data_IF_947477461436
#
_entry.id   IF_947477461436
#
_cell.length_a   1.000
_cell.length_b   1.000
_cell.length_c   1.000
_cell.angle_alpha   90.00
_cell.angle_beta   90.00
_cell.angle_gamma   90.00
#
_symmetry.space_group_name_H-M   'P 1'
#
loop_
_entity.id
_entity.type
_entity.pdbx_description
1 polymer ?
#
# COMPACT_ATOMS: atom_id res chain seq x y z
N UNK A 1 41.93 4.91 42.21
CA UNK A 1 41.81 5.28 40.78
C UNK A 1 41.31 4.11 39.36
N UNK A 2 40.63 4.40 38.91
CA UNK A 2 39.79 3.69 37.55
C UNK A 2 39.22 2.56 37.97
N UNK A 3 37.72 3.41 37.51
CA UNK A 3 36.82 2.44 37.55
C UNK A 3 36.65 1.44 36.51
N UNK A 4 35.11 0.36 37.00
CA UNK A 4 35.12 -0.63 35.69
C UNK A 4 34.48 -0.34 34.61
N UNK A 5 34.22 -0.66 33.41
CA UNK A 5 32.94 -0.75 32.38
C UNK A 5 31.99 -0.79 32.56
N UNK A 6 31.19 0.03 31.99
CA UNK A 6 29.72 -0.69 32.11
C UNK A 6 29.31 -1.82 31.07
N UNK A 7 28.93 -2.93 32.23
CA UNK A 7 27.95 -3.84 30.81
C UNK A 7 26.77 -3.54 30.19
N UNK A 8 26.75 -3.65 28.58
CA UNK A 8 25.92 -3.48 28.07
C UNK A 8 24.20 -4.61 27.97
N UNK A 9 23.81 -4.63 28.37
CA UNK A 9 22.98 -6.06 28.49
C UNK A 9 22.44 -6.34 27.06
N UNK A 10 22.54 -7.75 26.96
CA UNK A 10 22.41 -8.62 25.37
C UNK A 10 21.12 -8.13 25.02
N UNK A 11 20.67 -7.83 23.80
CA UNK A 11 19.24 -7.53 23.11
C UNK A 11 18.85 -9.10 23.06
N UNK A 12 17.41 -9.89 24.00
CA UNK A 12 16.66 -10.61 23.38
C UNK A 12 15.78 -10.54 21.85
N UNK A 13 16.04 -11.36 21.09
CA UNK A 13 14.66 -11.41 19.86
C UNK A 13 14.12 -12.24 20.79
N UNK A 14 12.62 -11.75 20.68
CA UNK A 14 11.52 -12.84 20.80
C UNK A 14 11.74 -14.09 19.79
N UNK A 15 12.23 -14.94 20.74
CA UNK A 15 11.88 -16.32 19.60
C UNK A 15 10.73 -16.74 19.55
N UNK A 16 10.06 -16.43 18.72
CA UNK A 16 8.31 -17.15 18.73
C UNK A 16 9.36 -18.45 18.13
N UNK A 17 9.94 -19.56 18.25
CA UNK A 17 9.88 -20.83 18.04
C UNK A 17 8.38 -21.20 17.27
N UNK A 18 8.39 -21.10 16.08
CA UNK A 18 7.24 -22.23 15.37
C UNK A 18 8.80 -22.94 14.45
N UNK A 19 9.08 -23.98 14.75
CA UNK A 19 9.69 -25.13 14.32
C UNK A 19 8.96 -25.12 12.41
N UNK A 20 9.90 -24.75 11.54
CA UNK A 20 9.44 -24.68 9.79
C UNK A 20 10.65 -26.46 9.75
N UNK A 21 9.40 -27.16 9.87
CA UNK A 21 9.64 -28.46 8.98
C UNK A 21 9.18 -28.91 7.58
N UNK A 22 10.33 -28.61 7.24
CA UNK A 22 10.08 -28.45 5.64
C UNK A 22 9.56 -29.55 4.79
N UNK A 23 8.37 -29.98 5.55
CA UNK A 23 7.38 -31.31 4.94
C UNK A 23 6.52 -31.37 5.51
N UNK A 24 5.58 -29.86 5.64
CA UNK A 24 4.85 -30.23 6.16
C UNK A 24 4.44 -28.43 5.81
N UNK A 25 2.54 -28.79 4.69
CA UNK A 25 2.04 -27.34 4.64
C UNK A 25 1.88 -26.80 5.95
N UNK A 26 1.72 -25.21 5.40
CA UNK A 26 1.58 -24.32 6.09
C UNK A 26 0.21 -23.93 6.58
N UNK A 27 0.11 -24.10 7.86
CA UNK A 27 -1.53 -24.08 8.50
C UNK A 27 -2.45 -22.80 7.72
N UNK A 28 -3.70 -23.12 7.40
CA UNK A 28 -4.90 -21.85 6.77
C UNK A 28 -4.95 -21.04 7.97
N UNK A 29 -5.32 -19.52 7.82
CA UNK A 29 -5.91 -18.84 7.97
C UNK A 29 -7.19 -19.40 9.09
N UNK A 30 -6.87 -18.76 10.59
CA UNK A 30 -8.46 -18.99 11.12
C UNK A 30 -9.27 -18.40 10.39
N UNK A 31 -10.58 -18.99 10.40
CA UNK A 31 -11.77 -17.77 9.71
C UNK A 31 -12.33 -16.72 10.34
N UNK A 32 -12.74 -15.90 9.93
CA UNK A 32 -13.27 -14.62 10.61
C UNK A 32 -14.70 -15.42 11.07
N UNK A 33 -14.96 -14.53 12.17
CA UNK A 33 -16.20 -14.48 12.91
C UNK A 33 -17.23 -14.16 12.78
N UNK A 34 -18.48 -15.15 12.36
CA UNK A 34 -19.98 -14.82 12.31
C UNK A 34 -20.69 -13.80 12.25
N UNK A 35 -20.13 -12.28 12.51
CA UNK A 35 -21.01 -11.30 12.37
C UNK A 35 -20.70 -10.10 11.57
N UNK A 36 -20.18 -10.45 10.47
CA UNK A 36 -20.49 -9.48 9.24
C UNK A 36 -21.60 -10.01 8.28
N UNK A 37 -22.82 -10.18 7.96
CA UNK A 37 -23.70 -10.35 7.51
C UNK A 37 -24.22 -9.09 7.30
N UNK A 38 -24.68 -8.96 5.44
CA UNK A 38 -25.82 -7.95 5.01
C UNK A 38 -25.77 -6.61 5.06
N UNK A 39 -24.73 -6.02 4.28
CA UNK A 39 -25.11 -5.16 3.19
C UNK A 39 -24.68 -5.36 1.99
N UNK A 40 -24.44 -6.40 1.21
CA UNK A 40 -24.37 -6.17 -0.23
C UNK A 40 -25.05 -7.39 -1.03
N UNK A 41 -26.25 -6.85 -1.23
CA UNK A 41 -26.98 -7.82 -2.46
C UNK A 41 -27.20 -6.81 -3.95
N UNK A 42 -26.61 -7.72 -5.14
CA UNK A 42 -26.25 -7.34 -6.51
C UNK A 42 -27.34 -7.65 -7.08
N UNK A 43 -27.26 -6.84 -8.31
CA UNK A 43 -26.80 -7.55 -9.76
C UNK A 43 -26.41 -6.02 -10.76
N UNK A 44 -25.53 -6.89 -11.49
CA UNK A 44 -25.13 -5.66 -12.85
C UNK A 44 -26.43 -5.81 -13.43
N UNK A 45 -26.00 -4.47 -14.39
CA UNK A 45 -26.62 -4.05 -15.47
C UNK A 45 -26.62 -2.60 -16.23
N UNK A 46 -25.72 -2.32 -17.08
CA UNK A 46 -25.78 -1.08 -17.99
C UNK A 46 -26.41 0.28 -17.46
N UNK A 47 -25.92 1.17 -16.67
CA UNK A 47 -26.50 2.29 -16.94
C UNK A 47 -25.31 3.38 -17.10
N UNK A 48 -25.20 4.53 -17.72
CA UNK A 48 -24.46 5.41 -18.23
C UNK A 48 -24.06 6.33 -17.61
N UNK A 49 -22.33 6.49 -17.39
CA UNK A 49 -22.17 7.04 -16.48
C UNK A 49 -22.45 8.61 -16.56
N UNK A 50 -22.68 9.67 -15.40
CA UNK A 50 -22.47 11.24 -15.72
C UNK A 50 -21.13 12.34 -16.20
N UNK A 51 -21.78 13.01 -16.57
CA UNK A 51 -20.33 13.96 -17.61
C UNK A 51 -19.69 14.46 -16.56
N UNK A 52 -18.54 14.60 -16.80
CA UNK A 52 -17.55 15.36 -15.83
C UNK A 52 -18.09 16.93 -16.00
N UNK A 53 -17.92 18.08 -14.71
CA UNK A 53 -18.35 19.33 -14.87
C UNK A 53 -17.59 20.26 -16.12
N UNK A 54 -17.60 20.84 -16.58
CA UNK A 54 -17.02 21.73 -17.16
C UNK A 54 -16.21 22.17 -16.34
N UNK A 55 -14.60 22.83 -17.63
CA UNK A 55 -13.55 23.79 -16.89
C UNK A 55 -14.12 25.26 -17.00
N UNK A 56 -14.19 25.57 -16.12
CA UNK A 56 -14.42 27.36 -15.42
C UNK A 56 -12.53 27.74 -15.86
N UNK A 57 -12.78 28.37 -17.09
CA UNK A 57 -11.36 29.27 -17.13
C UNK A 57 -11.38 30.44 -16.79
N UNK A 58 -10.35 31.22 -16.16
CA UNK A 58 -9.96 32.88 -15.59
C UNK A 58 -10.65 33.91 -16.28
N UNK A 59 -11.48 34.45 -15.92
CA UNK A 59 -11.42 36.10 -16.32
C UNK A 59 -11.53 37.03 -14.90
N UNK A 60 -10.94 37.95 -14.53
CA UNK A 60 -10.53 38.76 -13.33
C UNK A 60 -11.78 39.48 -13.45
N UNK A 61 -12.49 39.67 -12.43
CA UNK A 61 -12.54 41.47 -11.80
C UNK A 61 -13.58 40.93 -10.46
N UNK A 62 -13.13 41.48 -9.63
CA UNK A 62 -13.47 41.96 -8.21
C UNK A 62 -14.08 41.08 -6.95
N UNK A 63 -13.65 41.38 -5.90
CA UNK A 63 -14.26 41.44 -5.26
C UNK A 63 -14.60 40.21 -3.45
N UNK A 64 -13.87 40.76 -2.81
CA UNK A 64 -13.72 40.38 -1.06
C UNK A 64 -14.59 38.87 -0.84
N UNK A 65 -13.26 38.10 -0.60
CA UNK A 65 -13.13 37.13 0.64
C UNK A 65 -14.37 36.79 1.79
N UNK A 66 -14.46 35.27 1.15
CA UNK A 66 -14.78 34.43 2.41
C UNK A 66 -14.43 33.16 3.45
N UNK A 67 -13.42 34.11 4.41
CA UNK A 67 -12.55 33.16 5.04
C UNK A 67 -13.77 33.21 6.44
N UNK A 68 -13.78 31.63 6.83
CA UNK A 68 -14.37 31.25 7.87
C UNK A 68 -13.65 31.05 9.13
N UNK A 69 -13.86 32.59 9.55
CA UNK A 69 -13.29 33.18 10.97
C UNK A 69 -13.64 32.36 11.70
N UNK A 70 -13.47 31.28 12.59
CA UNK A 70 -13.24 30.72 13.84
C UNK A 70 -13.35 32.11 15.47
N UNK A 71 -14.48 32.75 15.62
CA UNK A 71 -14.34 33.56 16.47
C UNK A 71 -13.70 33.51 18.16
N UNK A 72 -13.08 32.04 17.84
CA UNK A 72 -12.55 31.99 19.27
C UNK A 72 -10.61 31.92 18.80
N UNK A 73 -10.34 32.18 18.10
CA UNK A 73 -9.17 32.20 17.76
C UNK A 73 -8.71 33.68 17.53
N UNK A 74 -9.71 34.40 16.79
CA UNK A 74 -9.06 36.42 16.66
C UNK A 74 -9.55 36.95 18.01
N UNK A 75 -10.68 36.22 19.08
CA UNK A 75 -11.08 36.51 20.24
C UNK A 75 -9.49 36.43 21.06
N UNK A 76 -8.59 35.30 21.21
CA UNK A 76 -7.82 35.20 21.62
C UNK A 76 -6.71 35.68 21.38
N UNK A 77 -6.35 36.02 19.84
CA UNK A 77 -5.69 36.92 19.22
C UNK A 77 -5.53 38.54 19.64
N UNK A 78 -6.66 38.41 20.02
CA UNK A 78 -7.51 40.60 20.56
C UNK A 78 -6.96 40.35 21.99
N UNK A 79 -7.08 39.21 22.84
CA UNK A 79 -6.58 39.48 24.11
C UNK A 79 -5.46 39.02 24.89
N UNK A 80 -4.32 38.84 23.45
CA UNK A 80 -3.32 38.85 23.93
C UNK A 80 -2.90 40.04 23.54
N UNK A 81 -3.34 40.65 22.39
CA UNK A 81 -2.52 41.99 21.58
C UNK A 81 -2.97 43.33 22.65
N UNK A 82 -4.04 42.78 23.37
CA UNK A 82 -4.68 44.26 24.23
C UNK A 82 -3.87 43.17 25.96
N UNK A 83 -3.49 42.51 25.99
CA UNK A 83 -2.41 42.36 27.61
C UNK A 83 -1.14 42.40 26.83
N UNK A 84 -0.80 42.53 25.52
CA UNK A 84 0.78 43.30 25.17
C UNK A 84 0.95 44.82 25.74
N UNK A 85 0.07 45.59 24.82
CA UNK A 85 -0.53 46.98 25.02
C UNK A 85 -0.35 47.47 25.87
N UNK A 86 -1.10 46.61 27.12
CA UNK A 86 -0.99 47.22 28.66
C UNK A 86 0.51 47.06 29.43
N UNK A 87 1.21 46.33 28.50
CA UNK A 87 2.73 46.09 28.93
C UNK A 87 3.77 47.15 28.81
N UNK A 88 3.45 47.34 27.73
CA UNK A 88 4.13 48.61 27.23
C UNK A 88 3.55 50.28 27.59
N UNK A 89 3.82 50.43 29.07
CA UNK A 89 3.72 51.92 29.81
C UNK A 89 4.70 52.72 28.85
N UNK A 90 4.36 53.46 27.90
CA UNK A 90 4.84 54.61 27.35
C UNK A 90 5.64 54.98 28.99
N UNK A 91 7.29 55.27 28.99
CA UNK A 91 7.97 56.16 29.82
C UNK A 91 7.61 57.18 29.79
N UNK A 92 6.96 57.97 29.32
CA UNK A 92 5.99 59.17 29.59
C UNK A 92 6.91 60.17 29.24
N UNK A 93 6.30 61.92 29.11
CA UNK A 93 7.43 62.87 29.47
C UNK A 93 8.37 63.19 30.17
N UNK A 94 8.82 62.60 31.35
CA UNK A 94 9.60 63.02 32.25
C UNK A 94 11.34 61.56 32.23
N UNK A 95 11.12 61.02 31.24
CA UNK A 95 12.23 60.13 30.72
C UNK A 95 12.94 60.37 29.92
N UNK A 96 14.30 60.51 30.28
CA UNK A 96 15.40 60.97 29.69
C UNK A 96 16.94 60.27 30.08
N UNK A 97 17.49 59.59 29.22
CA UNK A 97 18.91 58.96 29.73
C UNK A 97 19.78 59.75 30.65
N UNK A 98 20.05 59.05 31.60
CA UNK A 98 20.99 59.74 32.99
C UNK A 98 22.07 60.78 31.85
N UNK A 99 22.78 60.15 31.20
CA UNK A 99 23.96 60.42 30.21
C UNK A 99 23.42 61.82 29.08
N UNK A 100 22.20 62.12 29.28
CA UNK A 100 21.95 63.44 28.30
C UNK A 100 21.45 64.96 29.44
N UNK A 101 21.42 63.97 30.58
CA UNK A 101 21.28 64.72 31.64
C UNK A 101 22.81 66.38 32.30
N UNK A 102 23.60 65.65 31.89
CA UNK A 102 25.06 66.39 32.39
C UNK A 102 25.52 67.31 31.22
N UNK A 103 24.86 67.21 29.77
CA UNK A 103 25.10 68.18 28.57
C UNK A 103 24.79 69.35 28.60
N UNK A 104 25.83 69.72 27.52
CA UNK A 104 25.44 71.07 27.44
C UNK A 104 24.58 71.89 26.36
N UNK A 105 23.86 72.85 26.39
CA UNK A 105 23.13 73.18 25.46
C UNK A 105 23.45 73.00 24.30
N UNK A 106 24.25 73.30 23.63
CA UNK A 106 25.24 73.22 22.32
C UNK A 106 24.75 71.72 21.94
N UNK A 107 25.68 70.22 22.87
CA UNK A 107 25.76 69.40 22.79
C UNK A 107 24.33 68.62 22.70
N UNK A 108 23.36 69.02 23.00
CA UNK A 108 22.20 68.91 23.06
C UNK A 108 21.21 69.05 21.69
N UNK A 109 21.70 70.44 21.50
CA UNK A 109 21.21 70.52 19.91
C UNK A 109 21.97 69.68 18.81
N UNK A 110 23.12 69.49 19.00
CA UNK A 110 23.76 68.59 18.30
C UNK A 110 23.55 67.14 17.88
N UNK A 111 22.75 66.66 19.20
CA UNK A 111 22.55 65.63 19.87
C UNK A 111 20.99 65.24 18.80
N UNK A 112 20.20 66.65 18.95
CA UNK A 112 18.79 66.48 18.62
C UNK A 112 18.40 66.29 17.23
N UNK A 113 19.38 67.33 16.47
CA UNK A 113 19.63 66.94 14.81
C UNK A 113 20.35 65.80 14.28
N UNK A 114 20.70 64.94 14.94
CA UNK A 114 20.77 63.49 14.67
C UNK A 114 19.94 62.05 15.11
N UNK A 115 18.49 62.28 14.26
CA UNK A 115 17.64 61.31 14.16
C UNK A 115 18.20 60.02 14.80
N UNK A 116 19.24 59.49 14.22
CA UNK A 116 20.12 58.13 14.10
C UNK A 116 20.22 58.08 15.34
N UNK A 117 21.34 58.77 16.26
CA UNK A 117 21.78 58.79 16.85
C UNK A 117 20.83 58.81 18.30
N UNK A 118 19.80 59.42 18.45
CA UNK A 118 18.58 59.37 19.36
C UNK A 118 18.07 58.04 19.21
N UNK A 119 17.82 57.30 18.36
CA UNK A 119 17.73 56.46 17.78
C UNK A 119 18.20 54.74 18.75
N UNK A 120 19.61 55.00 18.51
CA UNK A 120 20.68 54.16 18.88
C UNK A 120 20.62 54.27 20.50
N UNK A 121 20.83 55.50 20.88
CA UNK A 121 20.14 55.67 22.29
C UNK A 121 19.07 55.28 23.07
N UNK A 122 18.01 55.56 22.03
CA UNK A 122 16.87 54.96 22.48
C UNK A 122 16.58 53.41 23.15
N UNK A 123 17.66 52.92 21.86
CA UNK A 123 17.75 51.47 22.29
C UNK A 123 18.97 50.40 22.65
N UNK A 124 19.97 51.25 22.84
CA UNK A 124 21.39 51.09 23.98
C UNK A 124 20.63 50.41 24.65
N UNK A 125 21.41 49.01 25.18
CA UNK A 125 21.49 48.27 26.60
C UNK A 125 21.56 49.33 28.13
N UNK A 126 22.36 50.41 27.84
CA UNK A 126 22.71 51.34 28.99
C UNK A 126 21.76 52.76 28.74
N UNK A 127 21.26 52.92 27.87
CA UNK A 127 20.48 53.81 28.13
C UNK A 127 19.10 53.89 27.32
N UNK A 128 18.60 52.65 27.13
CA UNK A 128 17.38 51.95 26.62
C UNK A 128 16.37 52.30 27.98
N UNK A 129 14.68 52.27 28.37
CA UNK A 129 13.96 52.26 29.09
C UNK A 129 13.76 50.97 29.18
N UNK A 130 13.56 50.47 30.35
CA UNK A 130 13.12 49.03 30.52
C UNK A 130 11.94 48.33 29.77
N UNK A 131 10.72 49.64 29.56
CA UNK A 131 9.57 49.61 28.74
C UNK A 131 9.84 48.92 27.08
N UNK A 132 10.79 48.99 26.76
CA UNK A 132 11.44 48.36 25.55
C UNK A 132 11.73 47.31 25.59
N UNK A 133 12.65 46.76 26.85
CA UNK A 133 12.70 45.44 26.95
C UNK A 133 11.50 44.26 27.33
N UNK A 134 10.47 44.83 27.30
CA UNK A 134 8.87 44.18 28.21
C UNK A 134 8.60 44.62 27.04
N UNK A 135 8.85 44.73 25.53
CA UNK A 135 7.89 45.06 24.87
C UNK A 135 8.53 44.09 23.98
N UNK A 136 9.93 43.76 23.66
CA UNK A 136 10.59 42.72 23.04
C UNK A 136 10.24 41.78 23.36
N UNK A 137 10.36 40.80 24.86
CA UNK A 137 10.44 40.06 25.59
C UNK A 137 9.18 39.01 24.80
N UNK A 138 7.96 39.31 24.85
CA UNK A 138 7.10 38.38 23.98
C UNK A 138 7.43 38.11 22.74
N UNK A 139 7.71 39.26 22.01
CA UNK A 139 7.85 38.97 20.57
C UNK A 139 8.88 37.94 20.18
N UNK A 140 10.40 38.00 21.08
CA UNK A 140 11.54 36.95 21.38
C UNK A 140 10.74 35.67 21.80
N UNK A 141 9.78 35.72 22.54
CA UNK A 141 9.44 34.17 22.65
C UNK A 141 8.25 33.70 21.70
N UNK A 142 7.31 34.58 21.20
CA UNK A 142 6.60 34.22 20.05
C UNK A 142 7.63 33.85 18.76
N UNK A 143 8.73 34.47 18.62
CA UNK A 143 9.20 34.29 17.26
C UNK A 143 10.61 32.51 18.01
N UNK A 144 10.60 32.47 19.02
CA UNK A 144 10.98 31.10 19.74
C UNK A 144 10.27 30.49 19.46
N UNK A 145 9.01 30.34 20.03
CA UNK A 145 7.59 29.37 19.71
C UNK A 145 7.17 29.40 18.11
N UNK A 146 7.43 29.97 17.31
CA UNK A 146 7.57 30.17 15.97
C UNK A 146 8.52 28.96 15.22
N UNK A 147 9.42 29.42 15.49
CA UNK A 147 11.07 28.28 15.21
C UNK A 147 10.79 26.96 15.80
N UNK A 148 10.58 26.88 16.79
CA UNK A 148 10.20 25.40 17.50
C UNK A 148 9.13 24.85 16.76
N UNK A 149 7.83 25.35 16.45
CA UNK A 149 6.96 24.92 15.83
C UNK A 149 7.33 24.19 14.39
N UNK A 150 7.70 25.27 13.55
CA UNK A 150 8.56 25.18 12.20
C UNK A 150 9.68 23.69 12.23
N UNK A 151 10.53 24.07 13.16
CA UNK A 151 11.06 22.51 13.59
C UNK A 151 10.46 21.43 13.55
N UNK A 152 9.91 21.12 14.41
CA UNK A 152 8.62 20.27 14.76
C UNK A 152 7.84 19.64 13.46
N UNK A 153 7.48 20.94 12.67
CA UNK A 153 6.74 20.87 11.28
C UNK A 153 7.64 20.00 10.17
N UNK A 154 8.59 19.85 10.35
CA UNK A 154 9.82 20.25 9.17
C UNK A 154 10.24 18.23 9.61
N UNK A 155 10.38 17.98 11.09
CA UNK A 155 10.48 16.61 11.44
C UNK A 155 9.29 15.90 11.20
N UNK A 156 8.09 16.26 11.41
CA UNK A 156 6.56 15.36 11.15
C UNK A 156 6.61 15.03 9.40
N UNK A 157 6.90 15.94 8.82
CA UNK A 157 7.28 16.29 7.02
C UNK A 157 8.21 15.36 6.71
N UNK A 158 9.22 14.96 6.77
CA UNK A 158 10.11 13.97 7.27
C UNK A 158 9.72 12.59 7.49
N UNK A 159 8.88 12.37 8.53
CA UNK A 159 8.24 10.90 8.75
C UNK A 159 7.12 11.04 7.97
N UNK A 160 6.58 11.78 7.59
CA UNK A 160 5.66 11.58 6.80
C UNK A 160 5.96 11.20 5.41
N UNK A 161 7.04 12.08 4.67
CA UNK A 161 7.58 11.39 3.93
C UNK A 161 8.04 9.64 3.63
N UNK A 162 8.99 9.69 4.62
CA UNK A 162 9.21 8.24 5.44
C UNK A 162 8.57 7.28 5.08
N UNK A 163 7.10 7.57 5.74
CA UNK A 163 6.12 6.38 5.96
C UNK A 163 5.86 6.20 4.36
N UNK A 164 5.25 7.39 3.93
CA UNK A 164 4.79 7.28 2.38
C UNK A 164 5.71 6.40 1.49
N UNK A 165 7.22 6.54 1.59
CA UNK A 165 7.85 5.97 0.48
C UNK A 165 8.25 4.45 1.40
N UNK A 166 7.93 4.29 2.59
CA UNK A 166 8.34 2.44 2.87
C UNK A 166 6.28 2.08 2.45
N UNK A 167 5.47 2.62 2.49
CA UNK A 167 4.28 2.31 2.65
C UNK A 167 3.89 2.00 0.38
N UNK A 168 4.42 2.15 0.02
CA UNK A 168 4.51 2.66 -1.30
C UNK A 168 5.29 1.21 -1.66
N UNK A 169 6.85 1.09 -1.23
CA UNK A 169 7.44 -0.05 -1.31
C UNK A 169 6.86 -1.55 -0.94
N UNK A 170 6.05 -0.89 -0.27
CA UNK A 170 5.30 -2.39 0.42
C UNK A 170 4.30 -3.20 -0.16
N UNK A 171 3.68 -2.18 -0.92
CA UNK A 171 2.20 -1.68 -1.97
C UNK A 171 2.50 -2.75 -3.09
N UNK A 172 4.47 -2.19 -3.64
CA UNK A 172 4.63 -2.54 -4.87
C UNK A 172 5.18 -4.24 -4.50
N UNK A 173 5.94 -4.18 -3.59
CA UNK A 173 5.68 -5.53 -2.94
C UNK A 173 4.96 -6.91 -2.55
N UNK A 174 4.00 -6.52 -2.60
CA UNK A 174 2.27 -6.91 -2.41
C UNK A 174 1.84 -7.46 -4.15
N UNK A 175 2.14 -6.27 -4.56
CA UNK A 175 1.55 -6.64 -5.97
C UNK A 175 2.33 -7.53 -6.80
N UNK A 176 3.50 -7.56 -6.45
CA UNK A 176 4.67 -8.41 -6.72
C UNK A 176 4.67 -9.71 -6.38
N UNK A 177 4.07 -10.09 -5.49
CA UNK A 177 3.67 -11.25 -4.69
C UNK A 177 2.35 -11.64 -5.58
N UNK A 178 1.40 -10.81 -5.06
CA UNK A 178 0.32 -11.12 -6.25
C UNK A 178 0.27 -11.81 -7.69
N UNK A 179 1.18 -11.29 -8.28
CA UNK A 179 1.23 -11.62 -9.83
C UNK A 179 2.18 -12.90 -9.54
N UNK A 180 3.22 -13.32 -9.01
CA UNK A 180 3.69 -14.80 -8.38
C UNK A 180 2.74 -15.79 -8.44
N UNK A 181 1.96 -15.56 -7.06
CA UNK A 181 1.11 -16.22 -7.33
C UNK A 181 -0.29 -16.75 -8.37
N UNK A 182 -0.59 -15.74 -8.53
CA UNK A 182 -1.32 -16.05 -9.92
C UNK A 182 -0.90 -16.33 -10.90
N UNK A 183 0.95 -16.75 -10.87
CA UNK A 183 1.27 -17.24 -12.08
C UNK A 183 1.09 -18.67 -11.27
N UNK A 184 1.63 -19.22 -9.94
CA UNK A 184 2.18 -20.30 -9.72
C UNK A 184 0.40 -21.42 -9.26
N UNK A 185 -0.80 -20.33 -9.33
CA UNK A 185 -1.79 -20.76 -9.36
C UNK A 185 -2.25 -21.42 -11.08
N UNK A 186 -1.76 -20.37 -12.25
CA UNK A 186 -1.91 -20.70 -13.27
C UNK A 186 -1.18 -22.07 -13.68
N UNK A 187 0.17 -22.18 -13.36
CA UNK A 187 0.79 -23.31 -13.63
C UNK A 187 0.25 -24.95 -13.08
N UNK A 188 -0.30 -24.84 -11.80
CA UNK A 188 -0.51 -25.49 -10.77
C UNK A 188 -1.90 -26.18 -11.76
N UNK A 189 -3.14 -25.46 -12.32
CA UNK A 189 -3.85 -25.67 -12.73
C UNK A 189 -3.86 -26.02 -14.33
N UNK A 190 -2.64 -25.91 -15.29
CA UNK A 190 -2.12 -25.88 -16.00
C UNK A 190 -1.38 -27.77 -16.01
N UNK A 191 -0.56 -28.16 -15.26
CA UNK A 191 -0.31 -29.07 -14.61
C UNK A 191 -1.16 -30.20 -14.37
N UNK A 192 -2.55 -29.52 -13.71
CA UNK A 192 -3.59 -30.33 -13.38
C UNK A 192 -4.29 -30.68 -14.53
N UNK A 193 -4.44 -29.23 -15.23
CA UNK A 193 -5.73 -29.58 -16.64
C UNK A 193 -5.63 -31.43 -17.02
N UNK A 194 -4.53 -31.85 -17.35
CA UNK A 194 -4.59 -33.20 -18.03
C UNK A 194 -5.07 -34.60 -17.03
N UNK A 195 -5.15 -33.94 -15.63
CA UNK A 195 -5.58 -35.17 -15.12
C UNK A 195 -7.07 -34.71 -14.09
N UNK A 196 -7.54 -34.01 -14.86
CA UNK A 196 -8.64 -33.35 -14.58
C UNK A 196 -10.01 -34.40 -15.53
N UNK A 197 -11.06 -34.72 -14.73
CA UNK A 197 -11.76 -35.54 -14.81
C UNK A 197 -12.87 -35.69 -16.26
N UNK A 198 -12.96 -34.23 -17.02
CA UNK A 198 -12.95 -34.05 -18.32
C UNK A 198 -12.35 -34.41 -19.68
N UNK A 199 -10.72 -34.54 -19.02
CA UNK A 199 -9.33 -34.57 -20.32
C UNK A 199 -9.51 -36.30 -19.83
N UNK A 200 -9.51 -36.60 -18.71
CA UNK A 200 -9.29 -38.13 -18.83
C UNK A 200 -10.18 -38.85 -19.28
N UNK A 201 -11.68 -38.16 -19.12
CA UNK A 201 -12.63 -38.73 -20.07
C UNK A 201 -12.67 -38.51 -21.29
N UNK A 202 -11.75 -37.64 -21.94
CA UNK A 202 -11.79 -37.50 -23.57
C UNK A 202 -10.81 -38.25 -23.23
N UNK A 203 -9.56 -38.04 -23.16
CA UNK A 203 -8.39 -39.13 -23.37
C UNK A 203 -9.24 -40.60 -23.49
N UNK A 204 -10.01 -41.07 -22.63
CA UNK A 204 -10.85 -42.45 -22.72
C UNK A 204 -11.09 -42.38 -24.27
N UNK A 205 -12.22 -41.83 -24.65
CA UNK A 205 -13.02 -42.03 -25.37
C UNK A 205 -12.27 -41.36 -27.22
N UNK A 206 -11.01 -40.62 -26.62
CA UNK A 206 -9.77 -40.81 -27.97
C UNK A 206 -9.69 -42.46 -27.71
N UNK A 207 -8.94 -42.97 -26.73
CA UNK A 207 -8.31 -44.27 -26.97
C UNK A 207 -9.25 -45.79 -27.56
N UNK A 208 -10.61 -45.56 -26.85
CA UNK A 208 -11.56 -46.18 -27.68
C UNK A 208 -11.72 -45.69 -28.53
N UNK A 209 -12.23 -44.81 -29.44
CA UNK A 209 -12.22 -44.92 -30.80
C UNK A 209 -10.95 -45.19 -31.80
N UNK A 210 -9.33 -44.82 -31.13
CA UNK A 210 -8.32 -45.25 -31.65
C UNK A 210 -8.13 -46.72 -31.63
N UNK A 211 -8.85 -47.24 -30.97
CA UNK A 211 -8.85 -48.80 -30.62
C UNK A 211 -9.17 -49.29 -31.68
N UNK A 212 -10.57 -48.49 -31.83
CA UNK A 212 -11.74 -49.46 -33.09
C UNK A 212 -11.44 -49.00 -34.15
N UNK A 213 -10.51 -47.75 -34.85
CA UNK A 213 -9.67 -47.82 -35.72
C UNK A 213 -8.61 -48.89 -36.23
N UNK A 214 -7.68 -49.66 -34.71
CA UNK A 214 -7.24 -50.67 -35.32
C UNK A 214 -7.94 -51.82 -35.33
N UNK A 215 -8.98 -51.89 -34.69
CA UNK A 215 -10.23 -53.29 -35.17
C UNK A 215 -10.18 -53.20 -36.70
N UNK A 216 -10.85 -52.03 -37.12
CA UNK A 216 -10.90 -51.55 -38.60
C UNK A 216 -9.37 -52.05 -39.66
N UNK A 217 -8.68 -51.59 -39.30
CA UNK A 217 -7.74 -51.69 -39.89
C UNK A 217 -6.79 -52.84 -39.84
N UNK A 218 -6.95 -53.41 -38.91
CA UNK A 218 -6.59 -55.15 -38.29
C UNK A 218 -7.78 -56.32 -39.37
N UNK A 219 -8.89 -55.62 -39.84
CA UNK A 219 -10.01 -56.50 -40.48
C UNK A 219 -10.20 -55.70 -41.92
N UNK A 220 -9.34 -54.82 -42.52
CA UNK A 220 -9.07 -54.04 -43.77
C UNK A 220 -8.00 -54.83 -43.86
N UNK A 221 -6.74 -55.25 -43.50
CA UNK A 221 -5.46 -55.94 -43.74
C UNK A 221 -5.84 -56.91 -43.87
N UNK A 222 -6.31 -57.58 -43.79
CA UNK A 222 -6.88 -59.18 -43.69
C UNK A 222 -7.65 -59.43 -44.86
N UNK A 223 -8.22 -58.20 -45.11
CA UNK A 223 -9.35 -58.13 -46.83
C UNK A 223 -8.75 -57.91 -47.62
N UNK A 224 -7.98 -57.18 -47.60
CA UNK A 224 -6.80 -56.53 -48.97
C UNK A 224 -5.63 -57.63 -48.91
N UNK A 225 -5.40 -58.79 -48.36
CA UNK A 225 -3.79 -59.33 -48.50
C UNK A 225 -4.27 -59.87 -49.85
N UNK A 226 -2.69 -60.29 -50.22
CA UNK A 226 -2.54 -60.91 -51.44
C UNK A 226 -2.82 -61.31 -51.91
N UNK A 227 -4.20 -61.12 -52.54
CA UNK A 227 -5.08 -61.85 -53.55
C UNK A 227 -5.06 -63.34 -53.30
N UNK A 228 -4.76 -64.01 -52.51
CA UNK A 228 -4.50 -65.78 -52.33
C UNK A 228 -4.66 -66.19 -50.67
N UNK A 229 -5.20 -67.13 -50.92
CA UNK A 229 -5.45 -67.68 -49.56
C UNK A 229 -4.61 -67.80 -48.47
N UNK A 230 -4.69 -66.86 -47.47
CA UNK A 230 -3.58 -66.85 -46.26
C UNK A 230 -3.32 -68.09 -45.76
N UNK A 231 -1.82 -67.98 -45.11
CA UNK A 231 -1.76 -69.53 -44.73
C UNK A 231 -2.55 -69.53 -43.31
N UNK A 232 -2.86 -70.63 -43.13
CA UNK A 232 -3.47 -71.25 -41.69
C UNK A 232 -2.42 -70.33 -40.56
N UNK A 233 -1.33 -70.22 -40.83
CA UNK A 233 -0.58 -69.59 -39.30
C UNK A 233 -1.11 -67.90 -39.42
N UNK A 234 -0.68 -67.73 -40.65
CA UNK A 234 -1.06 -66.34 -40.70
C UNK A 234 -2.34 -65.91 -40.14
N UNK A 235 -3.83 -66.69 -40.35
CA UNK A 235 -4.92 -66.76 -40.11
C UNK A 235 -4.95 -66.90 -38.56
N UNK A 236 -4.44 -67.55 -38.29
CA UNK A 236 -4.66 -68.16 -36.80
C UNK A 236 -3.47 -66.80 -35.91
N UNK A 237 -2.85 -66.41 -36.27
CA UNK A 237 -1.85 -65.08 -35.88
C UNK A 237 -2.69 -63.94 -35.82
N UNK A 238 -3.55 -63.43 -36.98
CA UNK A 238 -4.23 -62.85 -37.05
C UNK A 238 -5.63 -62.96 -36.47
N UNK A 239 -6.29 -63.92 -35.91
CA UNK A 239 -7.25 -64.17 -35.05
C UNK A 239 -6.40 -64.27 -33.77
N UNK A 240 -5.93 -64.01 -33.30
CA UNK A 240 -5.37 -63.83 -31.88
C UNK A 240 -5.03 -62.29 -31.51
N UNK A 241 -4.86 -61.91 -32.66
CA UNK A 241 -3.88 -60.37 -32.28
C UNK A 241 -5.29 -59.05 -32.79
N UNK A 242 -6.57 -60.21 -33.80
CA UNK A 242 -7.69 -58.97 -33.09
C UNK A 242 -8.78 -59.58 -32.14
N UNK A 243 -8.84 -61.06 -31.86
CA UNK A 243 -9.40 -61.16 -30.24
C UNK A 243 -8.46 -60.09 -28.89
N UNK A 244 -7.21 -59.71 -29.09
CA UNK A 244 -6.40 -59.22 -28.38
C UNK A 244 -7.08 -57.54 -28.16
N UNK A 245 -7.52 -57.20 -29.49
CA UNK A 245 -7.56 -55.86 -29.43
C UNK A 245 -8.74 -55.42 -29.58
N UNK A 246 -10.12 -56.82 -29.94
CA UNK A 246 -11.04 -56.57 -29.66
C UNK A 246 -11.59 -56.47 -27.91
N UNK A 247 -10.78 -57.52 -27.02
CA UNK A 247 -10.75 -57.34 -25.90
C UNK A 247 -10.40 -55.73 -25.10
N UNK A 248 -9.18 -55.52 -25.28
CA UNK A 248 -8.91 -53.96 -24.81
C UNK A 248 -10.14 -53.32 -24.99
N UNK A 249 -10.58 -52.88 -26.85
CA UNK A 249 -12.12 -52.11 -27.01
C UNK A 249 -13.35 -52.32 -26.29
N UNK A 250 -13.45 -53.49 -25.87
CA UNK A 250 -14.91 -53.69 -25.27
C UNK A 250 -14.46 -53.55 -23.66
N UNK A 251 -13.43 -53.55 -23.29
CA UNK A 251 -13.03 -53.10 -21.69
C UNK A 251 -13.19 -51.46 -21.53
N UNK A 252 -12.61 -51.07 -22.59
CA UNK A 252 -12.37 -49.68 -22.63
C UNK A 252 -14.01 -48.75 -22.83
N UNK A 253 -15.09 -49.58 -23.53
CA UNK A 253 -16.35 -49.58 -23.88
C UNK A 253 -16.91 -49.61 -22.05
N UNK A 254 -16.76 -50.57 -21.38
CA UNK A 254 -17.08 -51.10 -20.64
C UNK A 254 -16.37 -49.76 -19.48
N UNK A 255 -15.57 -49.60 -19.16
CA UNK A 255 -15.14 -48.28 -18.92
C UNK A 255 -15.80 -47.10 -18.59
N UNK A 256 -16.09 -47.04 -19.61
CA UNK A 256 -16.65 -45.75 -20.02
C UNK A 256 -18.18 -45.54 -19.47
N UNK A 257 -18.87 -47.00 -19.52
CA UNK A 257 -20.18 -47.16 -19.83
C UNK A 257 -20.20 -46.75 -17.98
N UNK A 258 -19.11 -47.51 -17.13
CA UNK A 258 -19.09 -47.26 -16.01
C UNK A 258 -19.14 -45.77 -15.63
N UNK A 259 -18.03 -45.33 -16.23
CA UNK A 259 -17.60 -43.70 -15.69
C UNK A 259 -19.26 -42.88 -16.36
N UNK A 260 -19.87 -43.24 -17.36
CA UNK A 260 -21.08 -42.31 -17.88
C UNK A 260 -22.37 -42.85 -16.73
N UNK A 261 -22.33 -43.67 -15.54
CA UNK A 261 -23.22 -44.07 -14.55
C UNK A 261 -22.50 -43.49 -13.45
N UNK A 262 -21.34 -43.39 -13.59
CA UNK A 262 -20.83 -42.31 -11.67
C UNK A 262 -19.93 -43.64 -11.24
N UNK A 263 -20.03 -44.87 -11.93
CA UNK A 263 -19.33 -45.88 -10.84
C UNK A 263 -17.84 -46.12 -11.47
N UNK A 264 -17.19 -44.80 -11.49
CA UNK A 264 -15.74 -44.54 -11.29
C UNK A 264 -14.82 -45.01 -10.32
N UNK A 265 -13.76 -45.79 -9.84
CA UNK A 265 -13.58 -46.05 -8.31
C UNK A 265 -14.25 -46.95 -7.93
N UNK A 266 -14.03 -48.29 -8.29
CA UNK A 266 -14.31 -49.35 -7.30
C UNK A 266 -13.75 -49.40 -5.91
N UNK A 267 -14.24 -48.29 -4.90
CA UNK A 267 -14.05 -48.84 -3.19
C UNK A 267 -15.37 -48.15 -2.28
N UNK A 268 -16.31 -49.20 -2.82
CA UNK A 268 -17.68 -49.22 -1.41
C UNK A 268 -17.62 -50.35 -0.78
#
# INVERSE_FOLDING_TARGET
MSSPSPAYPPYQPHRMSQSFDPNLPPAPPPKPSSQEVSRRSTPAGSQPLPPPPPPQTQEALGTYGGRSEDPQSSQQARFREGVYAQQTQDPGDKWLPKILEDKSKQDLADILAKPALLAALAHSSSTAHPSIAASQEPLQAALTENIALASHLSELEARLTHLRSSTQAQLLSTHALERQWRQKQSDMDRALAPFSPSSLYQRLNQGMQEQEMVCRALEESFLEGDGGTATEREASEWVRRYREAKKVYYSRQERKERWDEGRVGGWR
#
